data_IF_458536926719
#
_entry.id   IF_458536926719
#
_cell.length_a   1.000
_cell.length_b   1.000
_cell.length_c   1.000
_cell.angle_alpha   90.00
_cell.angle_beta   90.00
_cell.angle_gamma   90.00
#
_symmetry.space_group_name_H-M   'P 1'
#
loop_
_entity.id
_entity.type
_entity.pdbx_description
1 polymer ?
#
# COMPACT_ATOMS: atom_id res chain seq x y z
N UNK A 1 7.43 62.79 -17.73
CA UNK A 1 8.11 61.40 -18.35
C UNK A 1 8.14 60.39 -17.20
N UNK A 2 7.97 59.27 -17.29
CA UNK A 2 6.28 58.54 -18.36
C UNK A 2 5.70 57.29 -17.69
N UNK A 3 4.88 57.44 -17.98
CA UNK A 3 4.23 55.91 -18.43
C UNK A 3 3.85 54.90 -17.17
N UNK A 4 2.06 54.63 -16.85
CA UNK A 4 1.66 53.45 -16.67
C UNK A 4 1.98 52.44 -17.35
N UNK A 5 1.66 50.89 -16.92
CA UNK A 5 0.75 50.27 -17.59
C UNK A 5 0.82 48.93 -16.39
N UNK A 6 -0.43 48.40 -16.24
CA UNK A 6 -1.08 47.06 -16.72
C UNK A 6 -0.72 45.90 -17.25
N UNK A 7 -0.95 45.26 -16.49
CA UNK A 7 -1.17 43.31 -16.53
C UNK A 7 -1.48 43.03 -18.22
N UNK A 8 -1.05 42.23 -18.90
CA UNK A 8 -2.36 41.46 -19.31
C UNK A 8 -1.80 39.77 -19.05
N UNK A 9 -2.38 38.70 -18.75
CA UNK A 9 -2.74 37.43 -18.40
C UNK A 9 -2.18 36.49 -19.73
N UNK A 10 -1.72 35.73 -20.02
CA UNK A 10 -1.94 34.74 -20.99
C UNK A 10 -1.03 33.27 -20.86
N UNK A 11 -1.55 32.31 -20.66
CA UNK A 11 -1.49 31.18 -21.45
C UNK A 11 -0.36 30.57 -22.02
N UNK A 12 0.15 29.56 -21.69
CA UNK A 12 0.61 28.31 -22.64
C UNK A 12 0.71 27.03 -21.70
N UNK A 13 -0.15 26.41 -22.27
CA UNK A 13 0.30 25.12 -22.39
C UNK A 13 1.19 25.00 -23.50
N UNK A 14 1.57 23.58 -24.13
CA UNK A 14 1.28 22.23 -23.64
C UNK A 14 2.45 21.59 -24.52
N UNK A 15 3.49 20.62 -23.76
CA UNK A 15 3.43 19.15 -24.49
C UNK A 15 4.23 18.44 -23.21
N UNK A 16 3.57 17.56 -22.69
CA UNK A 16 3.79 16.02 -22.84
C UNK A 16 3.00 14.85 -23.09
N UNK A 17 2.91 15.34 -24.63
CA UNK A 17 2.63 13.75 -24.78
C UNK A 17 2.76 12.69 -24.10
N UNK A 18 2.47 12.00 -23.63
CA UNK A 18 2.70 10.31 -23.80
C UNK A 18 0.98 9.72 -23.25
N UNK A 19 -0.09 10.01 -24.63
CA UNK A 19 -1.01 8.71 -24.66
C UNK A 19 -0.11 7.26 -24.43
N UNK A 20 -0.74 6.43 -23.85
CA UNK A 20 -0.70 5.11 -24.24
C UNK A 20 -0.92 4.40 -22.66
N UNK A 21 -2.23 4.33 -22.18
CA UNK A 21 -2.59 2.90 -21.91
C UNK A 21 -4.03 2.83 -21.61
N UNK A 22 -4.32 2.18 -22.87
CA UNK A 22 -5.58 1.21 -23.06
C UNK A 22 -6.07 0.76 -21.85
N UNK A 23 -7.57 0.49 -21.47
CA UNK A 23 -7.97 -0.20 -20.86
C UNK A 23 -7.58 -1.63 -21.00
N UNK A 24 -6.61 -1.73 -19.76
CA UNK A 24 -6.17 -3.11 -19.60
C UNK A 24 -7.20 -4.30 -18.88
N UNK A 25 -7.70 -4.82 -19.75
CA UNK A 25 -9.05 -5.98 -19.56
C UNK A 25 -7.91 -7.04 -18.65
N UNK A 26 -8.16 -6.41 -17.04
CA UNK A 26 -7.39 -7.05 -16.01
C UNK A 26 -8.01 -8.86 -15.79
N UNK A 27 -6.68 -9.33 -16.59
CA UNK A 27 -7.13 -10.94 -16.74
C UNK A 27 -7.15 -11.64 -15.37
N UNK A 28 -7.98 -12.08 -14.72
CA UNK A 28 -7.76 -12.76 -13.45
C UNK A 28 -6.90 -13.32 -12.88
N UNK A 29 -5.42 -13.24 -14.28
CA UNK A 29 -4.93 -13.89 -14.19
C UNK A 29 -3.38 -13.47 -13.07
N UNK A 30 -3.63 -12.10 -13.15
CA UNK A 30 -2.28 -11.28 -12.51
C UNK A 30 -2.26 -10.92 -11.71
N UNK A 31 -1.05 -11.21 -10.56
CA UNK A 31 -1.41 -10.47 -9.09
C UNK A 31 -1.55 -9.14 -8.86
N UNK A 32 -1.86 -8.71 -7.88
CA UNK A 32 -2.20 -7.29 -7.64
C UNK A 32 -1.27 -6.25 -7.45
N UNK A 33 -0.97 -5.43 -8.62
CA UNK A 33 0.35 -4.68 -9.20
C UNK A 33 0.66 -3.31 -7.48
N UNK A 34 -0.49 -2.96 -6.72
CA UNK A 34 -0.30 -1.97 -5.96
C UNK A 34 -0.74 -2.71 -4.67
N UNK A 35 -0.70 -1.60 -3.44
CA UNK A 35 -0.67 -2.15 -2.18
C UNK A 35 -2.79 -2.25 -1.85
N UNK A 36 -3.22 -1.05 -2.22
CA UNK A 36 -4.41 -1.26 -2.14
C UNK A 36 -5.09 -2.65 -2.88
N UNK A 37 -5.30 -3.28 -3.58
CA UNK A 37 -5.47 -4.11 -4.62
C UNK A 37 -4.98 -5.48 -3.86
N UNK A 38 -3.34 -5.75 -3.41
CA UNK A 38 -3.08 -6.29 -2.63
C UNK A 38 -3.87 -6.89 -1.19
N UNK A 39 -4.26 -5.39 -0.57
CA UNK A 39 -5.12 -5.67 0.76
C UNK A 39 -6.29 -6.17 0.14
N UNK A 40 -6.81 -5.38 -0.86
CA UNK A 40 -8.64 -6.50 -1.13
C UNK A 40 -8.38 -7.21 -1.25
N UNK A 41 -7.03 -8.32 -1.76
CA UNK A 41 -7.46 -10.03 -1.82
C UNK A 41 -8.02 -10.29 -0.37
N UNK A 42 -8.13 -9.97 0.77
CA UNK A 42 -8.14 -10.59 2.10
C UNK A 42 -7.31 -11.44 2.53
N UNK A 43 -6.01 -11.90 1.39
CA UNK A 43 -5.10 -13.26 1.82
C UNK A 43 -4.27 -12.72 3.07
N UNK A 44 -3.55 -11.08 3.33
CA UNK A 44 -3.14 -10.38 4.19
C UNK A 44 -4.40 -10.20 5.65
N UNK A 45 -5.08 -10.44 5.63
CA UNK A 45 -6.17 -10.25 6.85
C UNK A 45 -5.77 -11.06 7.80
N UNK A 46 -5.68 -10.44 9.04
CA UNK A 46 -5.31 -10.41 10.50
C UNK A 46 -3.44 -11.17 10.82
N UNK A 47 -2.89 -10.64 9.50
CA UNK A 47 -1.35 -10.36 9.71
C UNK A 47 -1.14 -8.84 10.04
N UNK A 48 -0.09 -9.62 11.58
CA UNK A 48 0.33 -8.55 12.03
C UNK A 48 1.62 -7.27 11.14
N UNK A 49 1.48 -6.69 11.39
CA UNK A 49 2.03 -5.42 11.14
C UNK A 49 2.99 -3.91 12.01
N UNK A 50 4.54 -3.58 11.54
CA UNK A 50 4.19 -2.43 12.09
C UNK A 50 4.70 -1.29 11.58
N UNK A 51 3.99 0.03 11.54
CA UNK A 51 5.15 1.24 11.21
C UNK A 51 6.20 1.09 11.96
N UNK A 52 7.29 1.57 10.97
CA UNK A 52 8.43 2.42 12.28
C UNK A 52 8.76 3.77 10.93
N UNK A 53 8.80 4.48 11.89
CA UNK A 53 9.89 5.81 11.25
C UNK A 53 11.13 5.64 10.60
N UNK A 54 11.55 6.81 9.86
CA UNK A 54 13.02 6.77 8.81
C UNK A 54 13.87 6.71 10.43
N UNK A 55 13.66 7.30 11.13
CA UNK A 55 14.52 7.33 12.36
C UNK A 55 14.69 6.09 13.10
N UNK A 56 13.74 5.26 13.48
CA UNK A 56 13.81 3.56 13.75
C UNK A 56 13.53 3.96 15.30
N UNK A 57 13.04 5.27 15.75
CA UNK A 57 12.89 5.90 17.02
C UNK A 57 11.93 5.46 16.88
N UNK A 58 10.56 5.58 16.77
CA UNK A 58 9.04 6.02 16.46
C UNK A 58 8.29 4.36 15.86
N UNK A 59 7.96 3.45 16.62
CA UNK A 59 7.10 2.18 16.01
C UNK A 59 5.84 2.65 16.45
N UNK A 60 5.20 1.72 15.88
CA UNK A 60 3.19 1.75 16.11
C UNK A 60 2.89 0.19 15.27
N UNK A 61 2.85 -0.82 16.39
CA UNK A 61 1.92 -2.05 15.96
C UNK A 61 0.71 -2.05 15.14
N UNK A 62 0.25 -3.15 14.65
CA UNK A 62 -0.94 -3.00 13.54
C UNK A 62 -1.33 -4.12 13.79
N UNK A 63 -2.33 -4.26 12.60
CA UNK A 63 -2.97 -5.33 11.98
C UNK A 63 -3.66 -5.40 11.12
N UNK A 64 -3.58 -6.14 9.84
CA UNK A 64 -4.18 -5.65 8.45
C UNK A 64 -5.80 -6.32 8.53
N UNK A 65 -6.72 -5.16 8.31
CA UNK A 65 -8.04 -5.63 8.57
C UNK A 65 -8.67 -4.68 7.38
N UNK A 66 -9.12 -5.85 6.24
CA UNK A 66 -9.66 -5.19 4.62
C UNK A 66 -8.64 -4.49 4.26
N UNK A 67 -9.14 -3.40 3.86
CA UNK A 67 -7.83 -2.59 3.29
C UNK A 67 -6.87 -1.51 3.53
N UNK A 68 -7.18 -1.75 5.24
CA UNK A 68 -7.14 -0.33 6.11
C UNK A 68 -6.07 -1.56 7.49
N UNK A 69 -5.61 -0.90 8.33
CA UNK A 69 -5.18 -1.24 9.64
C UNK A 69 -5.75 -1.27 10.87
N UNK A 70 -5.67 -2.10 11.72
CA UNK A 70 -6.19 -2.31 12.98
C UNK A 70 -4.97 -1.39 14.08
N UNK A 71 -5.32 -0.07 14.48
CA UNK A 71 -4.07 0.62 14.87
C UNK A 71 -4.11 -0.18 16.31
N UNK A 72 -3.14 0.30 16.58
CA UNK A 72 -2.63 -0.34 18.19
C UNK A 72 -1.73 0.93 19.18
N UNK A 73 -1.79 1.63 18.48
CA UNK A 73 -1.98 2.93 19.76
C UNK A 73 -2.76 3.12 21.18
N UNK A 74 -2.67 4.03 22.07
CA UNK A 74 -3.28 3.64 23.25
C UNK A 74 -4.62 4.21 22.77
N UNK A 75 -5.13 5.13 22.08
CA UNK A 75 -6.30 5.95 21.83
C UNK A 75 -7.05 4.90 21.05
N UNK A 76 -6.25 3.96 20.04
CA UNK A 76 -7.10 2.49 19.49
C UNK A 76 -7.32 1.48 19.79
N UNK A 77 -5.99 1.02 20.71
CA UNK A 77 -6.15 -0.64 21.14
C UNK A 77 -6.89 -1.46 20.48
N UNK A 78 -6.00 -1.65 18.96
CA UNK A 78 -6.66 -2.42 18.09
C UNK A 78 -8.12 -2.66 17.57
N UNK A 79 -8.87 -1.43 18.31
CA UNK A 79 -10.21 -1.44 17.65
C UNK A 79 -10.90 -0.80 16.40
N UNK A 80 -9.81 0.19 16.29
CA UNK A 80 -10.23 1.53 15.17
C UNK A 80 -9.47 1.15 13.60
N UNK A 81 -10.28 1.23 12.76
CA UNK A 81 -9.41 0.53 11.70
C UNK A 81 -9.25 2.37 11.07
N UNK A 82 -7.65 2.12 10.77
CA UNK A 82 -7.58 3.65 9.71
C UNK A 82 -6.99 3.29 8.98
N UNK A 83 -6.42 4.31 7.60
CA UNK A 83 -6.27 4.40 6.11
C UNK A 83 -4.25 4.12 6.74
N UNK A 84 -3.46 3.81 5.44
CA UNK A 84 -2.15 4.17 5.25
C UNK A 84 -1.51 5.67 6.20
N UNK A 85 -2.22 6.59 5.76
CA UNK A 85 -1.63 8.12 6.53
C UNK A 85 -2.27 7.93 7.63
N UNK A 86 -3.13 7.84 8.39
CA UNK A 86 -3.76 7.87 9.08
C UNK A 86 -2.87 6.99 10.07
N UNK A 87 -2.66 5.94 10.18
CA UNK A 87 -1.71 4.74 10.88
C UNK A 87 -0.29 5.23 10.81
N UNK A 88 0.33 6.16 10.28
CA UNK A 88 1.51 6.94 9.99
C UNK A 88 1.44 8.05 11.36
N UNK A 89 0.34 8.86 10.65
CA UNK A 89 -0.32 10.32 12.21
C UNK A 89 -0.34 9.61 13.22
N UNK A 90 -0.93 8.63 13.54
CA UNK A 90 -0.82 7.99 14.77
C UNK A 90 0.31 7.64 15.60
N UNK A 91 1.00 7.17 14.30
CA UNK A 91 2.78 6.94 15.20
C UNK A 91 4.06 8.34 15.31
N UNK A 92 3.21 9.43 15.01
CA UNK A 92 3.36 10.96 14.99
C UNK A 92 4.48 10.82 14.20
N UNK A 93 4.22 10.88 12.64
CA UNK A 93 5.25 10.87 11.67
C UNK A 93 4.05 11.17 10.51
N UNK A 94 4.55 11.95 9.57
CA UNK A 94 3.50 12.36 8.10
C UNK A 94 4.58 12.23 6.88
N UNK A 95 4.55 11.53 6.42
CA UNK A 95 5.91 11.17 4.80
C UNK A 95 4.76 10.98 3.58
N UNK A 96 5.08 11.06 2.32
CA UNK A 96 4.45 11.09 1.51
C UNK A 96 4.25 9.61 1.07
N UNK A 97 4.50 8.72 1.49
CA UNK A 97 4.68 7.16 0.93
C UNK A 97 4.67 6.10 2.53
N UNK A 98 3.39 6.32 3.09
CA UNK A 98 3.47 5.81 4.26
C UNK A 98 3.38 3.84 4.16
N UNK A 99 3.23 3.82 3.18
CA UNK A 99 3.28 1.84 2.82
C UNK A 99 4.72 1.76 2.70
N UNK A 100 5.63 2.23 2.64
CA UNK A 100 7.27 2.26 2.78
C UNK A 100 7.89 1.98 3.46
N UNK A 101 6.80 2.82 4.77
CA UNK A 101 7.39 2.75 6.56
C UNK A 101 6.66 1.80 7.10
N UNK A 102 5.48 0.69 6.29
CA UNK A 102 4.48 -0.30 7.02
C UNK A 102 5.21 -1.45 7.15
N UNK A 103 5.88 -2.41 7.54
CA UNK A 103 6.56 -3.73 7.53
C UNK A 103 5.79 -5.01 8.13
N UNK A 104 5.66 -6.03 7.61
CA UNK A 104 5.63 -7.28 8.02
C UNK A 104 6.58 -7.77 8.95
N UNK A 105 6.43 -8.60 9.76
CA UNK A 105 6.99 -8.96 11.08
C UNK A 105 8.28 -9.43 10.72
N UNK A 106 8.71 -9.84 9.36
CA UNK A 106 10.05 -10.41 8.65
C UNK A 106 10.73 -9.03 8.12
N UNK A 107 10.30 -8.02 8.28
CA UNK A 107 10.93 -6.61 8.15
C UNK A 107 10.81 -6.25 6.32
N UNK A 108 9.73 -7.01 5.57
CA UNK A 108 9.77 -6.26 4.68
C UNK A 108 8.63 -5.30 4.36
N UNK A 109 8.38 -4.16 3.69
CA UNK A 109 7.76 -3.64 3.82
C UNK A 109 6.10 -3.68 2.97
N UNK A 110 5.50 -3.60 3.27
CA UNK A 110 4.18 -3.91 2.22
C UNK A 110 3.99 -3.77 0.84
N UNK A 111 4.95 -1.99 0.48
CA UNK A 111 5.41 -1.64 -0.97
C UNK A 111 6.68 -3.17 -1.54
N UNK A 112 7.76 -3.02 -0.37
CA UNK A 112 8.43 -4.46 -1.08
C UNK A 112 7.36 -5.67 -1.46
N UNK A 113 6.51 -6.64 -0.68
CA UNK A 113 6.25 -7.29 -0.39
C UNK A 113 4.99 -7.26 -1.83
N UNK A 114 4.47 -5.98 -2.35
CA UNK A 114 3.72 -6.14 -3.66
C UNK A 114 5.15 -6.05 -4.85
N UNK A 115 5.80 -5.71 -4.25
CA UNK A 115 6.89 -5.43 -5.81
C UNK A 115 7.58 -6.75 -6.35
N UNK A 116 7.73 -7.46 -5.42
CA UNK A 116 8.35 -9.07 -5.04
C UNK A 116 7.29 -9.81 -5.79
N UNK A 117 5.81 -10.09 -5.56
CA UNK A 117 4.78 -11.06 -5.75
C UNK A 117 4.30 -10.48 -6.76
N UNK A 118 4.57 -9.38 -7.79
CA UNK A 118 4.27 -8.36 -8.95
C UNK A 118 5.02 -9.76 -9.95
N UNK A 119 4.69 -10.25 -10.86
CA UNK A 119 4.80 -10.88 -11.79
C UNK A 119 5.38 -12.47 -11.64
N UNK A 120 5.19 -13.11 -10.35
CA UNK A 120 5.09 -14.21 -9.74
C UNK A 120 3.90 -15.26 -10.33
N UNK A 121 4.92 -16.27 -10.87
CA UNK A 121 3.55 -17.19 -11.95
C UNK A 121 2.35 -17.69 -10.83
N UNK A 122 1.34 -17.87 -10.80
CA UNK A 122 0.23 -18.03 -10.04
C UNK A 122 0.25 -19.12 -9.33
N UNK A 123 1.10 -20.55 -9.59
CA UNK A 123 1.50 -21.74 -9.34
C UNK A 123 2.72 -21.79 -7.93
N UNK A 124 3.60 -20.85 -7.88
CA UNK A 124 4.77 -20.24 -7.02
C UNK A 124 4.17 -19.48 -5.66
N UNK A 125 2.63 -18.78 -6.21
CA UNK A 125 2.41 -17.37 -5.66
C UNK A 125 2.22 -17.77 -4.41
N UNK A 126 1.41 -18.99 -3.81
CA UNK A 126 1.14 -19.04 -2.85
C UNK A 126 2.25 -19.22 -1.83
N UNK A 127 3.50 -20.13 -2.58
CA UNK A 127 5.16 -20.33 -1.74
C UNK A 127 5.40 -18.73 -1.11
N UNK A 128 5.30 -18.33 -2.66
CA UNK A 128 6.14 -16.64 -2.32
C UNK A 128 5.18 -15.53 -1.38
N UNK A 129 4.03 -15.64 -1.37
CA UNK A 129 3.31 -14.99 0.00
C UNK A 129 3.61 -15.58 1.23
N UNK A 130 3.77 -16.61 1.69
CA UNK A 130 4.21 -17.31 2.62
C UNK A 130 5.20 -17.20 3.21
N UNK A 131 6.40 -16.75 2.43
CA UNK A 131 7.58 -16.42 2.21
C UNK A 131 8.30 -14.84 2.53
N UNK A 132 7.37 -14.10 1.79
CA UNK A 132 6.96 -12.91 1.64
C UNK A 132 6.93 -12.42 2.83
N UNK A 133 5.67 -12.51 3.64
CA UNK A 133 5.03 -12.40 5.34
C UNK A 133 5.91 -13.34 6.24
N UNK A 134 6.10 -14.10 6.05
CA UNK A 134 7.24 -14.66 7.41
C UNK A 134 5.88 -15.40 8.29
N UNK A 135 4.02 -15.25 7.97
CA UNK A 135 3.67 -15.60 8.96
C UNK A 135 2.33 -16.42 8.19
N UNK A 136 1.32 -17.10 9.07
CA UNK A 136 0.02 -17.82 7.87
C UNK A 136 -0.13 -17.08 7.55
N UNK A 137 -0.53 -17.23 6.18
CA UNK A 137 -1.82 -16.72 5.29
C UNK A 137 -2.96 -17.04 5.36
N UNK A 138 -4.31 -15.96 5.09
CA UNK A 138 -5.20 -16.57 5.12
C UNK A 138 -5.63 -17.70 3.76
N UNK A 139 -5.26 -18.33 4.42
CA UNK A 139 -5.85 -19.80 2.86
C UNK A 139 -6.96 -19.69 2.41
N UNK A 140 -8.14 -19.50 3.22
CA UNK A 140 -9.40 -19.54 2.55
C UNK A 140 -9.51 -18.44 1.75
N UNK A 141 -8.77 -16.66 2.13
CA UNK A 141 -9.02 -16.08 1.18
C UNK A 141 -8.37 -16.09 -0.57
N UNK A 142 -6.96 -17.12 0.06
CA UNK A 142 -5.76 -17.35 -1.16
C UNK A 142 -7.07 -18.45 -2.25
N UNK A 143 -7.40 -19.18 -1.54
CA UNK A 143 -8.55 -20.00 -2.36
C UNK A 143 -9.65 -19.65 -3.12
N UNK A 144 -10.10 -18.67 -2.77
CA UNK A 144 -11.60 -17.75 -3.09
C UNK A 144 -11.10 -16.80 -4.37
N UNK A 145 -9.73 -16.51 -3.89
CA UNK A 145 -9.10 -15.36 -4.78
C UNK A 145 -8.64 -16.20 -6.14
N UNK A 146 -7.93 -17.38 -5.78
CA UNK A 146 -7.68 -18.30 -6.94
C UNK A 146 -8.92 -18.71 -7.48
N UNK A 147 -9.93 -18.65 -7.31
CA UNK A 147 -11.18 -19.26 -7.77
C UNK A 147 -11.55 -20.86 -7.46
N UNK A 148 -11.01 -21.33 -6.82
CA UNK A 148 -11.12 -22.79 -5.78
C UNK A 148 -12.12 -22.95 -5.10
#
# INVERSE_FOLDING_TARGET
MMRTNESPRRNNHCAFKAKMAGARKTSPQSFPANVKNLLSTGIFEGVPVKYVSWSREKTLKGIIKGTNYLCGCDRCEMKTRVSAFEFERHAGCDTKHPNSHIFFPNGKSIYSVVQELKGIPRESLFHAIKTATGTPINIKNFLAWKGI
#
